data_IF_342757363464
#
_entry.id   IF_342757363464
#
_cell.length_a   1.000
_cell.length_b   1.000
_cell.length_c   1.000
_cell.angle_alpha   90.00
_cell.angle_beta   90.00
_cell.angle_gamma   90.00
#
_symmetry.space_group_name_H-M   'P 1'
#
loop_
_entity.id
_entity.type
_entity.pdbx_description
1 polymer ?
#
# COMPACT_ATOMS: atom_id res chain seq x y z
N UNK A 1 0.31 -5.67 55.20
CA UNK A 1 -0.02 -5.10 54.51
C UNK A 1 0.40 -6.25 52.95
N UNK A 2 -1.01 -6.15 52.46
CA UNK A 2 -0.51 -6.88 50.97
C UNK A 2 -0.71 -6.11 49.91
N UNK A 3 0.02 -6.17 49.27
CA UNK A 3 0.03 -5.37 47.82
C UNK A 3 -1.09 -5.91 46.82
N UNK A 4 -2.09 -5.62 46.62
CA UNK A 4 -2.42 -6.40 45.08
C UNK A 4 -2.23 -5.86 44.09
N UNK A 5 -1.38 -6.58 43.74
CA UNK A 5 -1.00 -6.62 42.03
C UNK A 5 -2.00 -6.22 40.94
N UNK A 6 -1.85 -4.90 40.80
CA UNK A 6 -2.70 -4.34 39.66
C UNK A 6 -3.06 -4.58 38.35
N UNK A 7 -3.63 -5.17 37.94
CA UNK A 7 -4.68 -5.71 36.43
C UNK A 7 -4.04 -5.18 35.37
N UNK A 8 -2.69 -6.06 34.87
CA UNK A 8 -1.85 -5.50 33.53
C UNK A 8 -3.02 -4.88 32.53
N UNK A 9 -2.65 -3.30 32.40
CA UNK A 9 -3.37 -2.81 31.32
C UNK A 9 -3.33 -2.72 30.09
N UNK A 10 -2.64 -3.76 29.29
CA UNK A 10 -2.37 -3.80 28.14
C UNK A 10 -3.54 -4.63 27.25
N UNK A 11 -4.71 -5.65 27.49
CA UNK A 11 -5.43 -6.42 27.46
C UNK A 11 -6.49 -5.30 26.37
N UNK A 12 -7.19 -4.02 27.10
CA UNK A 12 -8.45 -4.01 26.61
C UNK A 12 -7.72 -3.26 24.70
N UNK A 13 -6.90 -3.00 24.52
CA UNK A 13 -6.17 -2.16 23.36
C UNK A 13 -5.87 -3.54 22.42
N UNK A 14 -5.88 -4.60 22.48
CA UNK A 14 -5.57 -5.53 21.92
C UNK A 14 -7.01 -5.91 21.55
N UNK A 15 -7.98 -6.14 22.24
CA UNK A 15 -9.49 -6.90 21.93
C UNK A 15 -10.19 -5.64 20.97
N UNK A 16 -9.57 -4.61 21.25
CA UNK A 16 -10.29 -3.28 20.79
C UNK A 16 -10.10 -3.33 19.22
N UNK A 17 -8.91 -3.70 18.96
CA UNK A 17 -8.38 -3.81 17.24
C UNK A 17 -9.09 -5.07 16.63
N UNK A 18 -9.12 -6.13 17.76
CA UNK A 18 -9.25 -7.62 16.76
C UNK A 18 -11.33 -7.27 17.13
N UNK A 19 -11.59 -6.96 17.76
CA UNK A 19 -13.09 -6.85 17.48
C UNK A 19 -13.84 -5.23 16.47
N UNK A 20 -12.77 -4.30 16.00
CA UNK A 20 -12.48 -3.50 14.78
C UNK A 20 -12.49 -4.43 13.72
N UNK A 21 -11.66 -4.94 13.54
CA UNK A 21 -11.21 -5.65 12.19
C UNK A 21 -12.33 -7.10 11.83
N UNK A 22 -12.88 -7.73 13.41
CA UNK A 22 -14.07 -8.61 13.32
C UNK A 22 -15.38 -7.94 12.67
N UNK A 23 -15.91 -6.69 12.80
CA UNK A 23 -16.80 -6.04 12.52
C UNK A 23 -17.01 -5.78 11.27
N UNK A 24 -15.57 -4.83 10.98
CA UNK A 24 -15.37 -5.04 9.78
C UNK A 24 -15.16 -6.19 8.67
N UNK A 25 -14.67 -7.09 8.84
CA UNK A 25 -14.96 -8.58 8.21
C UNK A 25 -16.39 -8.65 8.33
N UNK A 26 -16.94 -8.92 9.22
CA UNK A 26 -18.29 -9.62 9.07
C UNK A 26 -19.42 -8.57 8.57
N UNK A 27 -19.01 -6.81 8.43
CA UNK A 27 -19.98 -6.01 7.60
C UNK A 27 -19.43 -6.09 6.48
N UNK A 28 -18.20 -6.90 6.13
CA UNK A 28 -18.00 -6.43 4.43
C UNK A 28 -17.52 -7.95 4.05
N UNK A 29 -18.63 -8.34 3.57
CA UNK A 29 -19.00 -9.51 2.44
C UNK A 29 -18.28 -8.75 1.33
N UNK A 30 -17.21 -8.39 1.25
CA UNK A 30 -16.61 -7.52 0.19
C UNK A 30 -16.46 -8.36 -0.86
N UNK A 31 -17.60 -9.35 -1.59
CA UNK A 31 -17.56 -10.12 -2.96
C UNK A 31 -16.64 -9.27 -4.25
N UNK A 32 -16.25 -8.49 -3.71
CA UNK A 32 -15.28 -8.16 -4.97
C UNK A 32 -13.89 -7.83 -4.80
N UNK A 33 -13.53 -8.27 -3.40
CA UNK A 33 -12.29 -7.87 -2.97
C UNK A 33 -11.03 -8.89 -3.38
N UNK A 34 -11.30 -9.99 -3.57
CA UNK A 34 -10.97 -10.69 -4.58
C UNK A 34 -10.40 -10.53 -5.94
N UNK A 35 -11.21 -9.52 -6.68
CA UNK A 35 -11.01 -9.10 -7.81
C UNK A 35 -9.55 -7.61 -7.48
N UNK A 36 -10.04 -7.33 -6.34
CA UNK A 36 -8.95 -5.75 -6.04
C UNK A 36 -7.42 -6.07 -5.62
N UNK A 37 -7.82 -7.56 -5.05
CA UNK A 37 -6.12 -8.12 -4.42
C UNK A 37 -5.99 -8.95 -5.57
N UNK A 38 -6.52 -8.91 -6.75
CA UNK A 38 -5.72 -10.19 -7.97
C UNK A 38 -5.06 -9.25 -8.79
N UNK A 39 -5.86 -8.06 -8.67
CA UNK A 39 -5.17 -6.62 -9.36
C UNK A 39 -3.82 -5.94 -8.63
N UNK A 40 -3.80 -5.85 -7.85
CA UNK A 40 -2.80 -5.52 -6.52
C UNK A 40 -1.60 -6.67 -6.97
N UNK A 41 -1.83 -7.47 -7.04
CA UNK A 41 -1.00 -9.28 -6.97
C UNK A 41 -0.39 -9.13 -8.64
N UNK A 42 -1.03 -8.51 -9.55
CA UNK A 42 -0.42 -8.88 -10.87
C UNK A 42 0.54 -8.38 -11.20
N UNK A 43 1.04 -7.12 -10.29
CA UNK A 43 2.71 -6.51 -10.30
C UNK A 43 3.47 -6.88 -9.32
N UNK A 44 2.93 -7.93 -8.55
CA UNK A 44 4.30 -8.23 -7.59
C UNK A 44 4.98 -9.36 -8.62
N UNK A 45 6.29 -9.15 -8.16
CA UNK A 45 7.33 -9.80 -8.87
C UNK A 45 7.63 -11.00 -7.87
N UNK A 46 6.49 -11.86 -7.09
CA UNK A 46 7.07 -12.61 -6.92
C UNK A 46 7.40 -14.09 -7.41
N UNK A 47 8.15 -14.90 -7.37
CA UNK A 47 8.65 -15.68 -8.03
C UNK A 47 7.73 -17.26 -7.34
N UNK A 48 7.43 -18.02 -7.96
CA UNK A 48 6.53 -19.19 -7.59
C UNK A 48 7.36 -20.00 -7.34
N UNK A 49 8.52 -20.02 -7.30
CA UNK A 49 9.58 -20.96 -6.34
C UNK A 49 10.02 -20.62 -4.82
N UNK A 50 9.69 -19.22 -4.48
CA UNK A 50 9.54 -18.87 -2.96
C UNK A 50 8.59 -19.56 -2.47
N UNK A 51 7.30 -19.94 -2.91
CA UNK A 51 6.74 -21.46 -1.97
C UNK A 51 7.69 -22.68 -1.11
N UNK A 52 8.93 -23.35 -2.54
CA UNK A 52 9.48 -23.98 -1.56
C UNK A 52 10.50 -24.00 -0.64
N UNK A 53 11.01 -22.71 -0.28
CA UNK A 53 12.07 -22.66 0.35
C UNK A 53 12.20 -21.87 1.92
N UNK A 54 10.93 -22.30 2.16
CA UNK A 54 10.33 -21.93 3.21
C UNK A 54 8.93 -22.62 4.09
N UNK A 55 8.70 -22.56 5.27
CA UNK A 55 7.14 -22.64 5.69
C UNK A 55 6.42 -21.98 4.83
N UNK A 56 5.03 -22.59 3.83
CA UNK A 56 4.54 -21.60 3.08
C UNK A 56 3.65 -20.95 4.28
N UNK A 57 3.72 -19.72 4.27
CA UNK A 57 2.82 -18.81 5.15
C UNK A 57 1.23 -18.86 4.46
N UNK A 58 0.46 -18.73 5.03
CA UNK A 58 -0.95 -18.67 4.28
C UNK A 58 -1.71 -17.70 3.93
N UNK A 59 -0.76 -16.35 4.20
CA UNK A 59 -1.05 -15.39 3.54
C UNK A 59 -0.29 -15.58 1.85
N UNK A 60 0.91 -16.04 2.03
CA UNK A 60 1.76 -15.98 0.65
C UNK A 60 0.91 -17.18 -0.43
N UNK A 61 0.28 -18.24 -0.10
CA UNK A 61 -0.42 -18.79 -0.92
C UNK A 61 -1.59 -18.33 -0.87
N UNK A 62 -2.55 -17.30 -0.62
CA UNK A 62 -3.53 -16.72 -1.00
C UNK A 62 -3.53 -15.46 -1.70
N UNK A 63 -1.97 -14.95 -1.60
CA UNK A 63 -1.08 -14.02 -2.79
C UNK A 63 -0.82 -14.85 -4.06
N UNK A 64 0.01 -16.29 -4.02
CA UNK A 64 0.16 -16.95 -5.32
C UNK A 64 -1.64 -17.17 -6.44
N UNK A 65 -2.52 -17.77 -5.05
CA UNK A 65 -3.60 -18.05 -5.91
C UNK A 65 -4.25 -16.91 -6.62
N UNK A 66 -3.96 -15.98 -5.51
CA UNK A 66 -4.92 -14.21 -6.57
C UNK A 66 -3.66 -14.16 -7.94
N UNK A 67 -3.07 -14.21 -8.15
CA UNK A 67 -1.62 -14.43 -9.32
C UNK A 67 -2.20 -14.92 -10.18
N UNK A 68 -2.34 -16.40 -9.98
CA UNK A 68 -2.44 -17.20 -10.79
C UNK A 68 -4.03 -17.04 -11.29
N UNK A 69 -5.12 -16.23 -10.51
CA UNK A 69 -6.08 -16.04 -10.86
C UNK A 69 -6.32 -14.77 -11.83
N UNK A 70 -5.31 -13.68 -11.35
CA UNK A 70 -5.37 -12.43 -11.87
C UNK A 70 -4.51 -12.85 -13.68
N UNK A 71 -3.55 -13.60 -13.76
CA UNK A 71 -3.12 -14.32 -14.84
C UNK A 71 -3.89 -14.81 -16.16
N UNK A 72 -4.85 -15.64 -15.16
CA UNK A 72 -6.16 -16.20 -16.25
C UNK A 72 -7.57 -16.55 -15.24
N UNK A 73 -8.01 -15.33 -15.56
CA UNK A 73 -9.46 -15.44 -14.88
C UNK A 73 -10.43 -16.50 -14.65
N UNK A 74 -10.27 -17.81 -14.87
CA UNK A 74 -11.17 -18.95 -14.68
C UNK A 74 -11.73 -18.90 -13.54
N UNK A 75 -13.14 -19.75 -13.70
CA UNK A 75 -13.75 -20.29 -12.85
C UNK A 75 -13.13 -21.40 -11.18
N UNK A 76 -12.34 -21.95 -11.86
CA UNK A 76 -11.44 -22.58 -10.83
C UNK A 76 -10.59 -21.97 -10.52
N UNK A 77 -9.71 -21.12 -10.82
CA UNK A 77 -8.66 -20.40 -9.89
C UNK A 77 -9.22 -19.38 -9.34
N UNK A 78 -10.46 -18.65 -9.51
CA UNK A 78 -11.36 -18.11 -9.19
C UNK A 78 -11.60 -18.60 -7.69
N UNK A 79 -12.04 -19.77 -7.51
CA UNK A 79 -12.47 -20.62 -6.51
C UNK A 79 -11.70 -21.18 -6.07
N UNK A 80 -10.19 -21.51 -6.29
CA UNK A 80 -9.19 -21.76 -5.39
C UNK A 80 -8.45 -20.04 -4.76
N UNK A 81 -8.75 -19.13 -5.13
CA UNK A 81 -8.40 -17.87 -4.97
C UNK A 81 -9.63 -17.42 -3.65
N UNK A 82 -10.63 -17.84 -3.85
CA UNK A 82 -11.54 -17.83 -2.90
C UNK A 82 -11.12 -18.77 -1.68
N UNK A 83 -10.78 -19.54 -1.67
CA UNK A 83 -10.95 -20.92 -0.69
C UNK A 83 -9.54 -20.75 0.24
N UNK A 84 -8.45 -19.96 -0.82
CA UNK A 84 -7.31 -19.15 0.32
C UNK A 84 -7.68 -18.56 0.72
N UNK A 85 -8.28 -17.30 0.36
CA UNK A 85 -8.53 -16.36 1.14
C UNK A 85 -9.39 -16.73 2.44
N UNK A 86 -10.58 -17.51 2.62
CA UNK A 86 -11.48 -18.04 3.16
C UNK A 86 -10.82 -18.87 4.71
N UNK A 87 -9.32 -19.66 4.68
CA UNK A 87 -8.48 -20.48 5.48
C UNK A 87 -7.55 -18.90 5.92
N UNK A 88 -7.53 -17.41 5.53
CA UNK A 88 -6.87 -16.48 6.43
C UNK A 88 -7.56 -16.10 7.70
N UNK A 89 -7.01 -15.90 8.64
CA UNK A 89 -8.13 -15.42 9.61
C UNK A 89 -8.43 -13.94 9.48
N UNK A 90 -8.74 -13.52 10.76
CA UNK A 90 -9.65 -12.00 10.62
C UNK A 90 -8.27 -11.05 10.42
N UNK A 91 -6.70 -11.05 11.16
CA UNK A 91 -5.96 -10.29 11.34
C UNK A 91 -5.56 -10.10 10.03
N UNK A 92 -5.30 -11.40 9.25
CA UNK A 92 -4.62 -11.34 7.86
C UNK A 92 -5.41 -11.04 7.12
N UNK A 93 -6.55 -11.20 6.95
CA UNK A 93 -7.58 -10.85 5.91
C UNK A 93 -7.82 -8.77 6.21
N UNK A 94 -7.64 -8.62 7.20
CA UNK A 94 -7.70 -7.18 7.49
C UNK A 94 -6.08 -6.55 7.06
N UNK A 95 -5.21 -7.07 7.29
CA UNK A 95 -4.15 -6.97 6.93
C UNK A 95 -3.14 -6.75 5.19
N UNK A 96 -4.30 -7.83 4.75
CA UNK A 96 -4.19 -7.91 3.41
C UNK A 96 -4.90 -6.58 2.87
N UNK A 97 -6.03 -6.21 3.36
CA UNK A 97 -7.12 -5.14 3.05
C UNK A 97 -6.44 -4.03 3.20
N UNK A 98 -5.52 -3.69 4.48
CA UNK A 98 -5.34 -2.47 4.28
C UNK A 98 -4.18 -2.60 3.06
N UNK A 99 -3.16 -3.07 3.16
CA UNK A 99 -2.37 -3.16 2.10
C UNK A 99 -2.86 -2.64 0.45
N UNK A 100 -3.43 -3.48 0.36
CA UNK A 100 -4.35 -3.58 -0.73
C UNK A 100 -4.56 -1.73 -1.21
N UNK A 101 -4.88 -1.35 0.02
CA UNK A 101 -5.85 -0.19 -0.60
C UNK A 101 -4.49 1.04 -0.40
N UNK A 102 -3.42 0.65 -0.30
CA UNK A 102 -2.49 1.66 0.09
C UNK A 102 -2.28 2.48 -1.86
N UNK A 103 -2.30 3.40 -1.75
CA UNK A 103 -1.86 4.17 -2.91
C UNK A 103 -0.97 4.01 -3.90
N UNK A 104 0.41 4.34 -2.92
CA UNK A 104 1.45 4.16 -3.45
C UNK A 104 1.86 2.61 -4.15
N UNK A 105 1.99 2.35 -5.32
CA UNK A 105 2.09 1.13 -6.02
C UNK A 105 3.73 0.50 -5.20
N UNK A 106 4.71 1.34 -5.41
CA UNK A 106 5.99 0.71 -4.24
C UNK A 106 5.75 0.34 -3.01
N UNK A 107 5.15 1.29 -2.04
CA UNK A 107 4.95 0.82 -0.77
C UNK A 107 3.85 -0.77 -1.03
N UNK A 108 3.27 -0.31 -1.15
CA UNK A 108 1.56 -1.37 -1.46
C UNK A 108 2.56 -3.09 -1.98
N UNK A 109 3.72 -2.91 -3.11
CA UNK A 109 4.12 -4.06 -3.33
C UNK A 109 5.05 -4.54 -1.92
N UNK A 110 5.23 -3.69 -1.70
CA UNK A 110 6.68 -3.95 -0.13
C UNK A 110 5.99 -4.56 0.86
N UNK A 111 4.90 -3.73 0.79
CA UNK A 111 3.45 -4.35 2.49
C UNK A 111 3.32 -5.63 2.05
N UNK A 112 3.06 -5.99 0.95
CA UNK A 112 1.82 -7.32 0.40
C UNK A 112 3.56 -8.32 0.20
N UNK A 113 4.59 -7.88 0.22
CA UNK A 113 5.66 -8.67 0.43
C UNK A 113 5.96 -9.60 1.67
N UNK A 114 6.05 -8.14 2.73
CA UNK A 114 6.40 -8.54 4.21
C UNK A 114 5.03 -9.32 4.68
N UNK A 115 4.09 -9.38 4.47
CA UNK A 115 2.80 -9.55 4.53
C UNK A 115 2.63 -11.39 4.49
N UNK A 116 3.83 -12.03 3.26
CA UNK A 116 4.08 -13.20 2.50
C UNK A 116 4.64 -13.61 2.93
N UNK A 117 5.76 -13.02 4.13
CA UNK A 117 6.94 -13.77 5.14
C UNK A 117 7.78 -13.61 3.75
N UNK A 118 8.07 -13.11 2.56
CA UNK A 118 8.84 -12.62 1.18
C UNK A 118 10.20 -11.31 2.00
N UNK A 119 10.60 -12.27 3.01
CA UNK A 119 12.31 -11.13 3.10
C UNK A 119 12.76 -10.89 1.68
N UNK A 120 12.54 -9.24 1.50
CA UNK A 120 12.86 -8.60 0.48
C UNK A 120 14.19 -8.71 0.87
N UNK A 121 15.24 -9.86 0.12
CA UNK A 121 16.61 -9.78 -0.63
C UNK A 121 17.10 -8.12 -1.34
N UNK A 122 16.62 -6.98 -0.52
CA UNK A 122 17.03 -5.72 -0.85
C UNK A 122 18.39 -5.88 -0.62
N UNK A 123 19.48 -5.56 -1.32
CA UNK A 123 20.82 -5.03 -0.89
C UNK A 123 20.35 -4.10 -0.04
N UNK A 124 21.46 -3.77 0.76
CA UNK A 124 21.46 -2.85 2.13
C UNK A 124 21.38 -1.67 1.49
N UNK A 125 19.84 -0.96 1.47
CA UNK A 125 20.09 0.63 1.21
C UNK A 125 21.27 0.91 1.62
N UNK A 126 22.15 1.44 1.43
CA UNK A 126 23.50 2.08 1.39
C UNK A 126 22.49 3.39 1.67
N UNK A 127 21.81 4.03 2.69
CA UNK A 127 21.75 5.06 3.19
C UNK A 127 22.50 6.41 3.08
N UNK A 128 23.28 6.61 1.31
CA UNK A 128 24.00 7.87 1.76
C UNK A 128 23.88 9.00 2.76
N UNK A 129 23.80 9.34 3.62
CA UNK A 129 23.69 10.07 4.87
C UNK A 129 24.46 11.65 3.51
N UNK A 130 23.75 12.03 2.91
CA UNK A 130 24.81 13.01 1.58
C UNK A 130 23.32 14.04 1.48
N UNK A 131 22.40 14.47 2.27
CA UNK A 131 21.70 15.44 2.05
C UNK A 131 21.69 16.45 3.07
N UNK A 132 22.99 17.26 3.24
CA UNK A 132 23.04 18.25 4.22
C UNK A 132 21.89 19.10 5.03
N UNK A 133 21.85 18.80 6.17
CA UNK A 133 20.94 19.76 6.91
C UNK A 133 22.01 21.10 6.69
N UNK A 134 22.09 21.91 5.60
CA UNK A 134 22.64 23.38 5.65
C UNK A 134 21.36 24.02 6.05
N UNK A 135 21.48 24.71 7.67
CA UNK A 135 21.20 25.93 7.72
C UNK A 135 21.68 27.21 7.20
N UNK A 136 21.41 27.87 6.16
CA UNK A 136 22.08 29.08 6.32
C UNK A 136 20.57 29.90 6.23
N UNK A 137 20.53 30.54 7.29
CA UNK A 137 19.85 32.13 7.34
C UNK A 137 20.85 32.93 7.26
N UNK A 138 20.15 33.64 6.01
CA UNK A 138 20.67 34.47 5.57
C UNK A 138 19.83 35.73 5.13
N UNK A 139 18.81 36.63 5.79
CA UNK A 139 18.21 37.88 5.49
C UNK A 139 19.67 38.39 4.70
N UNK A 140 18.61 39.24 3.12
CA UNK A 140 18.06 40.29 3.05
C UNK A 140 17.59 40.71 1.79
N UNK A 141 17.04 41.97 1.99
CA UNK A 141 15.88 42.59 1.22
C UNK A 141 16.30 43.11 -0.45
N UNK A 142 14.98 43.43 -1.05
CA UNK A 142 14.67 44.19 -2.21
C UNK A 142 14.90 44.12 -3.33
N UNK A 143 13.53 44.72 -3.98
CA UNK A 143 13.57 45.11 -5.46
C UNK A 143 13.87 44.95 -6.31
N UNK A 144 13.49 44.29 -7.75
CA UNK A 144 12.84 45.18 -8.56
C UNK A 144 12.12 44.80 -9.45
N UNK A 145 10.80 45.48 -9.83
CA UNK A 145 10.20 45.22 -10.96
C UNK A 145 10.96 44.86 -12.20
N UNK A 146 10.36 43.77 -13.35
CA UNK A 146 9.53 44.53 -14.74
C UNK A 146 8.14 44.09 -15.20
N UNK A 147 7.63 44.35 -16.00
CA UNK A 147 6.64 44.24 -16.71
C UNK A 147 6.97 43.76 -18.01
N UNK A 148 6.89 43.07 -19.00
CA UNK A 148 6.13 43.02 -20.30
C UNK A 148 5.02 42.09 -21.15
N UNK A 149 4.36 42.45 -21.30
CA UNK A 149 3.41 42.08 -22.02
C UNK A 149 3.18 41.93 -23.44
N UNK A 150 3.67 41.10 -24.28
CA UNK A 150 3.83 41.04 -26.01
C UNK A 150 2.89 41.57 -26.49
N UNK A 151 2.71 42.94 -26.98
CA UNK A 151 2.06 43.35 -27.94
C UNK A 151 2.00 42.72 -29.15
N UNK A 152 1.31 41.78 -30.23
CA UNK A 152 1.28 41.81 -31.14
C UNK A 152 0.47 43.05 -31.92
N UNK A 153 0.62 43.98 -32.66
CA UNK A 153 0.62 45.23 -33.13
C UNK A 153 0.08 44.71 -34.94
N UNK A 154 -0.95 44.76 -35.24
CA UNK A 154 -0.67 45.54 -36.63
C UNK A 154 -2.65 45.85 -37.43
N UNK A 155 -2.54 46.96 -37.10
CA UNK A 155 -2.83 48.18 -37.95
C UNK A 155 -4.21 48.00 -38.74
N UNK A 156 -5.01 48.89 -38.34
CA UNK A 156 -5.58 50.29 -39.40
C UNK A 156 -5.80 49.79 -41.08
N UNK A 157 -7.42 50.26 -41.47
CA UNK A 157 -7.07 51.13 -41.88
C UNK A 157 -9.29 51.73 -42.17
N UNK A 158 -9.42 52.91 -42.06
CA UNK A 158 -10.92 53.94 -42.61
C UNK A 158 -10.76 53.85 -43.44
N UNK A 159 -12.07 53.73 -44.28
CA UNK A 159 -12.50 55.11 -44.71
C UNK A 159 -14.21 54.30 -45.54
N UNK A 160 -14.92 54.71 -44.94
CA UNK A 160 -16.54 55.58 -45.52
C UNK A 160 -16.36 55.67 -47.00
N UNK A 161 -17.29 55.42 -47.67
CA UNK A 161 -18.10 55.92 -48.72
C UNK A 161 -19.84 55.61 -48.65
#
# INVERSE_FOLDING_TARGET
>A
SFQVSLLSPSMPRQMSVFLQALIEDLRGKDSGFIYELADAVKTLAVDDNVATQGQANRTLMCILACKLFASCPISQRQRRARSSWDRLTVLEKMALKKAVRIPRRALRTRTLLNLAGVEEKAPPILWMDDIGFGHDVRADSDFSMTWSPANGARTTDQMSL
#
